data_IF_564059248892
#
_entry.id   IF_564059248892
#
_cell.length_a   1.000
_cell.length_b   1.000
_cell.length_c   1.000
_cell.angle_alpha   90.00
_cell.angle_beta   90.00
_cell.angle_gamma   90.00
#
_symmetry.space_group_name_H-M   'P 1'
#
loop_
_entity.id
_entity.type
_entity.pdbx_description
1 polymer ?
#
# COMPACT_ATOMS: atom_id res chain seq x y z
N UNK A 1 -1.45 29.17 -3.20
CA UNK A 1 -2.75 29.85 -3.13
C UNK A 1 -4.08 29.00 -3.77
N UNK A 2 -4.49 27.89 -3.42
CA UNK A 2 -6.02 27.40 -3.78
C UNK A 2 -6.96 27.09 -3.18
N UNK A 3 -7.70 28.34 -3.03
CA UNK A 3 -9.05 28.22 -2.42
C UNK A 3 -10.04 27.27 -3.18
N UNK A 4 -10.46 26.79 -2.48
CA UNK A 4 -11.23 25.65 -2.78
C UNK A 4 -12.77 26.35 -2.87
N UNK A 5 -13.21 26.42 -4.33
CA UNK A 5 -14.46 26.62 -4.91
C UNK A 5 -15.45 25.88 -4.77
N UNK A 6 -16.45 25.87 -3.95
CA UNK A 6 -17.82 25.37 -3.60
C UNK A 6 -18.83 25.36 -4.42
N UNK A 7 -18.63 24.60 -6.00
CA UNK A 7 -19.71 24.60 -6.54
C UNK A 7 -21.42 23.69 -6.19
N UNK A 8 -22.37 23.88 -6.33
CA UNK A 8 -23.56 23.53 -5.46
C UNK A 8 -24.06 21.94 -7.00
N UNK A 9 -24.36 21.41 -6.67
CA UNK A 9 -25.51 20.18 -7.03
C UNK A 9 -25.48 19.05 -6.98
N UNK A 10 -26.27 18.74 -5.76
CA UNK A 10 -26.53 16.95 -5.62
C UNK A 10 -25.43 15.72 -5.50
N UNK A 11 -24.31 16.37 -5.66
CA UNK A 11 -22.91 15.67 -5.83
C UNK A 11 -22.54 15.15 -4.01
N UNK A 12 -22.40 14.04 -4.17
CA UNK A 12 -21.59 13.70 -2.58
C UNK A 12 -20.53 14.26 -2.53
N UNK A 13 -20.10 15.23 -1.84
CA UNK A 13 -18.94 15.55 -1.17
C UNK A 13 -17.76 14.78 -0.39
N UNK A 14 -17.11 14.39 -1.30
CA UNK A 14 -15.55 13.70 -0.71
C UNK A 14 -14.65 14.09 -0.11
N UNK A 15 -14.19 14.44 1.03
CA UNK A 15 -12.36 14.89 1.25
C UNK A 15 -11.98 14.12 1.84
N UNK A 16 -10.82 14.13 1.18
CA UNK A 16 -9.88 12.51 1.26
C UNK A 16 -8.02 12.91 1.58
N UNK A 17 -7.85 12.77 2.84
CA UNK A 17 -6.64 12.64 3.27
C UNK A 17 -5.35 11.67 3.85
N UNK A 18 -4.16 11.78 3.88
CA UNK A 18 -3.56 11.06 4.67
C UNK A 18 -2.42 10.11 3.78
N UNK A 19 -2.87 9.92 2.69
CA UNK A 19 -2.34 9.23 1.88
C UNK A 19 -1.37 9.78 0.82
N UNK A 20 -0.57 9.94 0.30
CA UNK A 20 0.22 10.12 -1.13
C UNK A 20 0.21 9.22 -1.87
N UNK A 21 -0.69 9.50 -2.88
CA UNK A 21 -1.51 8.62 -4.12
C UNK A 21 -0.02 7.97 -4.94
N UNK A 22 1.21 8.91 -5.08
CA UNK A 22 1.85 8.47 -5.69
C UNK A 22 2.86 6.99 -4.92
N UNK A 23 2.95 6.87 -3.41
CA UNK A 23 3.45 5.96 -2.90
C UNK A 23 2.52 4.70 -3.08
N UNK A 24 1.32 5.18 -2.76
CA UNK A 24 0.38 3.98 -3.15
C UNK A 24 0.37 3.25 -4.40
N UNK A 25 0.17 3.89 -5.38
CA UNK A 25 0.76 3.39 -7.03
C UNK A 25 2.04 2.47 -6.96
N UNK A 26 2.92 3.36 -6.16
CA UNK A 26 4.36 2.46 -6.29
C UNK A 26 3.64 0.98 -5.37
N UNK A 27 3.49 1.25 -3.87
CA UNK A 27 3.15 0.11 -3.60
C UNK A 27 2.42 -1.28 -4.34
N UNK A 28 1.36 -0.68 -4.75
CA UNK A 28 0.51 -1.35 -5.66
C UNK A 28 1.38 -2.11 -6.69
N UNK A 29 2.12 -1.45 -7.21
CA UNK A 29 3.11 -1.93 -8.38
C UNK A 29 4.01 -3.17 -7.84
N UNK A 30 4.60 -3.08 -6.75
CA UNK A 30 5.57 -3.80 -6.14
C UNK A 30 4.65 -4.73 -5.45
N UNK A 31 3.25 -4.98 -5.67
CA UNK A 31 2.94 -5.77 -4.78
C UNK A 31 2.18 -6.96 -6.27
N UNK A 32 2.13 -6.49 -7.23
CA UNK A 32 1.93 -6.68 -8.85
C UNK A 32 3.08 -8.01 -9.07
N UNK A 33 4.14 -6.85 -8.92
CA UNK A 33 5.57 -7.78 -9.00
C UNK A 33 5.65 -8.85 -8.61
N UNK A 34 5.59 -8.74 -7.24
CA UNK A 34 5.69 -9.63 -5.91
C UNK A 34 5.03 -10.86 -6.35
N UNK A 35 3.62 -10.78 -6.78
CA UNK A 35 2.66 -11.83 -6.76
C UNK A 35 3.07 -12.92 -7.86
N UNK A 36 3.43 -11.76 -9.19
CA UNK A 36 4.27 -12.63 -10.58
C UNK A 36 5.33 -13.24 -10.55
N UNK A 37 6.49 -12.80 -9.50
CA UNK A 37 7.19 -13.86 -9.43
C UNK A 37 7.71 -14.68 -8.03
N UNK A 38 6.79 -14.69 -7.56
CA UNK A 38 6.16 -15.78 -6.56
C UNK A 38 5.55 -16.69 -7.25
N UNK A 39 4.74 -16.52 -7.86
CA UNK A 39 4.20 -17.52 -8.60
C UNK A 39 5.01 -18.53 -9.83
N UNK A 40 6.13 -17.77 -10.37
CA UNK A 40 7.26 -18.15 -10.69
C UNK A 40 7.98 -19.15 -9.96
N UNK A 41 8.22 -18.33 -8.77
CA UNK A 41 9.19 -19.33 -7.85
C UNK A 41 8.38 -20.57 -7.39
N UNK A 42 7.17 -20.94 -7.31
CA UNK A 42 6.03 -21.90 -7.24
C UNK A 42 6.45 -22.50 -8.25
N UNK A 43 6.23 -22.12 -9.42
CA UNK A 43 5.78 -23.36 -10.26
C UNK A 43 7.48 -23.51 -10.80
N UNK A 44 8.95 -23.22 -10.72
CA UNK A 44 9.95 -23.72 -10.18
C UNK A 44 10.19 -24.38 -9.52
N UNK A 45 9.71 -24.32 -8.08
CA UNK A 45 9.74 -25.62 -6.78
C UNK A 45 8.89 -26.73 -7.28
N UNK A 46 8.09 -26.57 -7.71
CA UNK A 46 7.08 -27.90 -8.25
C UNK A 46 7.72 -28.33 -9.28
N UNK A 47 8.18 -28.12 -10.02
CA UNK A 47 9.44 -28.58 -11.51
C UNK A 47 10.56 -29.31 -10.67
N UNK A 48 11.05 -28.48 -9.68
CA UNK A 48 12.57 -29.09 -8.92
C UNK A 48 11.82 -30.36 -8.24
N UNK A 49 10.89 -30.21 -7.46
CA UNK A 49 10.40 -31.68 -6.71
C UNK A 49 9.64 -32.98 -7.53
N UNK A 50 9.18 -32.50 -8.71
CA UNK A 50 9.08 -33.34 -9.65
C UNK A 50 10.08 -33.83 -10.26
N UNK A 51 10.91 -33.31 -10.63
CA UNK A 51 12.14 -33.83 -10.95
C UNK A 51 13.03 -34.86 -9.48
N UNK A 52 13.11 -34.68 -8.83
CA UNK A 52 13.52 -35.36 -7.13
C UNK A 52 12.63 -36.60 -7.46
N UNK A 53 11.56 -36.40 -7.08
CA UNK A 53 10.24 -37.52 -7.37
C UNK A 53 10.39 -38.29 -8.11
N UNK A 54 10.51 -38.15 -9.43
CA UNK A 54 10.90 -39.10 -10.74
C UNK A 54 12.54 -40.14 -10.26
N UNK A 55 13.48 -39.43 -9.98
CA UNK A 55 14.45 -39.84 -9.35
C UNK A 55 14.67 -40.72 -8.81
N UNK A 56 13.87 -40.51 -7.76
CA UNK A 56 13.67 -41.94 -6.28
C UNK A 56 12.74 -42.49 -6.91
N UNK A 57 11.84 -42.55 -7.58
CA UNK A 57 10.72 -43.77 -7.51
C UNK A 57 11.35 -44.56 -8.88
N UNK A 58 12.26 -43.90 -9.93
CA UNK A 58 12.62 -44.69 -10.97
C UNK A 58 13.85 -45.35 -10.50
N UNK A 59 14.44 -45.11 -9.62
CA UNK A 59 15.91 -45.63 -9.23
C UNK A 59 17.23 -45.14 -10.15
N UNK A 60 16.73 -44.16 -10.84
CA UNK A 60 17.48 -44.13 -12.48
C UNK A 60 18.75 -43.11 -11.79
N UNK A 61 20.06 -43.23 -12.20
CA UNK A 61 21.07 -41.76 -12.32
C UNK A 61 20.67 -41.33 -12.60
N UNK A 62 20.71 -40.09 -12.74
CA UNK A 62 20.28 -38.35 -13.32
C UNK A 62 21.23 -38.63 -14.61
N UNK A 63 20.99 -38.81 -15.52
CA UNK A 63 21.49 -38.40 -17.08
C UNK A 63 22.55 -37.00 -16.68
N UNK A 64 23.35 -37.16 -17.12
CA UNK A 64 24.57 -35.60 -17.50
C UNK A 64 23.29 -34.27 -17.60
N UNK A 65 22.69 -34.43 -18.69
CA UNK A 65 21.76 -33.02 -19.25
C UNK A 65 20.75 -33.06 -17.94
N UNK A 66 20.05 -34.05 -16.69
CA UNK A 66 18.88 -33.97 -16.21
C UNK A 66 19.95 -33.22 -15.24
N UNK A 67 20.82 -33.36 -14.77
CA UNK A 67 21.72 -33.00 -13.66
C UNK A 67 21.98 -31.73 -13.92
N UNK A 68 22.23 -31.18 -15.22
CA UNK A 68 22.80 -29.86 -15.41
C UNK A 68 21.40 -28.84 -15.54
N UNK A 69 20.24 -29.86 -15.94
CA UNK A 69 19.09 -29.01 -16.04
C UNK A 69 18.56 -28.56 -14.49
N UNK A 70 18.78 -29.53 -13.51
CA UNK A 70 18.05 -29.12 -12.38
C UNK A 70 19.47 -28.09 -11.86
N UNK A 71 20.76 -28.38 -11.69
CA UNK A 71 21.27 -27.25 -11.49
C UNK A 71 20.89 -25.91 -11.95
N UNK A 72 20.46 -25.39 -12.89
CA UNK A 72 20.29 -24.42 -13.33
C UNK A 72 18.81 -24.51 -12.42
N UNK A 73 18.21 -24.76 -12.50
CA UNK A 73 16.89 -24.51 -12.00
C UNK A 73 16.62 -24.28 -10.31
N UNK A 74 17.22 -24.82 -9.79
CA UNK A 74 17.93 -24.57 -8.17
C UNK A 74 18.75 -23.10 -8.23
N UNK A 75 19.69 -23.31 -9.35
CA UNK A 75 20.34 -21.16 -9.51
C UNK A 75 18.89 -20.15 -9.11
N UNK A 76 18.42 -20.80 -10.50
CA UNK A 76 16.98 -19.96 -10.80
C UNK A 76 15.98 -19.49 -9.73
N UNK A 77 15.95 -21.02 -9.25
CA UNK A 77 14.76 -20.91 -7.79
C UNK A 77 15.93 -19.91 -6.80
N UNK A 78 17.10 -20.19 -6.78
CA UNK A 78 17.70 -18.89 -5.40
C UNK A 78 17.55 -17.57 -5.73
N UNK A 79 17.90 -17.21 -7.22
CA UNK A 79 17.87 -15.60 -7.48
C UNK A 79 16.82 -14.97 -7.42
N UNK A 80 15.64 -16.08 -8.11
CA UNK A 80 14.10 -15.68 -7.68
C UNK A 80 13.49 -15.86 -6.14
N UNK A 81 14.42 -16.17 -5.83
CA UNK A 81 13.92 -16.17 -3.94
C UNK A 81 14.51 -14.63 -3.47
N UNK A 82 16.16 -14.76 -3.68
CA UNK A 82 16.22 -13.35 -3.45
C UNK A 82 15.80 -12.17 -3.48
N UNK A 83 15.17 -12.45 -5.41
CA UNK A 83 14.37 -11.12 -5.66
C UNK A 83 13.00 -11.12 -4.91
N UNK A 84 12.32 -11.89 -4.54
CA UNK A 84 11.12 -11.98 -3.96
C UNK A 84 11.50 -10.68 -2.35
N UNK A 85 12.52 -11.66 -1.52
CA UNK A 85 12.84 -11.00 -0.20
C UNK A 85 12.90 -9.49 -0.80
N UNK A 86 13.83 -9.60 -1.79
CA UNK A 86 14.28 -7.72 -2.02
C UNK A 86 13.11 -6.59 -2.30
N UNK A 87 12.28 -7.45 -2.85
CA UNK A 87 11.08 -6.64 -3.03
C UNK A 87 9.82 -6.64 -1.57
N UNK A 88 9.75 -7.68 -1.38
CA UNK A 88 8.93 -7.84 0.21
C UNK A 88 9.48 -6.74 1.30
N UNK A 89 10.91 -6.65 1.33
CA UNK A 89 11.48 -5.55 2.09
C UNK A 89 11.74 -3.76 1.62
N UNK A 90 11.62 -3.83 0.40
CA UNK A 90 10.94 -2.65 -0.69
C UNK A 90 9.68 -2.20 -0.10
N UNK A 91 8.74 -3.23 0.10
CA UNK A 91 7.40 -2.67 0.15
C UNK A 91 7.35 -2.46 1.58
N UNK A 92 7.91 -2.82 2.39
CA UNK A 92 7.98 -2.67 4.22
C UNK A 92 8.50 -1.54 4.38
N UNK A 93 9.73 -1.05 3.75
CA UNK A 93 10.20 0.34 3.84
C UNK A 93 9.50 1.53 3.13
N UNK A 94 8.54 1.29 2.53
CA UNK A 94 7.80 2.09 1.63
C UNK A 94 6.84 2.87 2.68
N UNK A 95 6.40 1.36 2.90
CA UNK A 95 5.26 1.65 4.29
C UNK A 95 5.73 2.41 5.53
N UNK A 96 6.64 1.79 6.21
CA UNK A 96 7.26 2.33 7.47
C UNK A 96 7.48 4.15 7.12
N UNK A 97 8.19 4.12 5.90
CA UNK A 97 8.06 5.78 5.48
C UNK A 97 6.81 6.07 5.28
N UNK A 98 5.97 5.83 4.96
CA UNK A 98 4.69 6.67 4.85
C UNK A 98 3.85 6.36 6.09
N UNK A 99 3.89 5.79 7.16
CA UNK A 99 3.75 5.40 8.23
C UNK A 99 4.54 6.78 9.36
N UNK A 100 5.78 6.52 9.05
CA UNK A 100 6.51 7.90 9.80
C UNK A 100 6.06 9.28 9.00
N UNK A 101 5.29 9.54 7.93
CA UNK A 101 4.77 10.41 7.63
C UNK A 101 3.64 11.20 8.11
N UNK A 102 2.98 9.82 9.06
CA UNK A 102 1.65 10.01 9.62
C UNK A 102 1.40 10.37 10.86
N UNK A 103 2.62 11.12 11.05
CA UNK A 103 2.32 11.79 12.42
C UNK A 103 1.57 12.77 12.72
N UNK A 104 1.10 13.64 11.10
CA UNK A 104 0.07 14.45 11.31
C UNK A 104 -1.65 14.21 10.70
N UNK A 105 -2.01 13.00 10.92
CA UNK A 105 -3.69 12.56 9.93
C UNK A 105 -4.33 13.82 11.02
N UNK A 106 -4.54 15.23 10.17
CA UNK A 106 -5.70 15.93 10.72
C UNK A 106 -5.87 16.82 8.99
N UNK A 107 -7.36 17.10 9.68
CA UNK A 107 -8.19 17.71 7.88
C UNK A 107 -8.59 19.11 9.02
N UNK A 108 -8.04 20.10 8.79
CA UNK A 108 -8.90 21.73 9.44
C UNK A 108 -9.42 21.91 8.30
N UNK A 109 -10.67 22.27 8.40
CA UNK A 109 -11.82 22.90 7.74
C UNK A 109 -12.10 24.01 8.57
N UNK A 110 -11.14 25.81 7.79
CA UNK A 110 -11.34 26.58 7.98
C UNK A 110 -13.01 27.47 7.64
N UNK A 111 -13.73 26.72 7.19
CA UNK A 111 -14.80 27.06 6.41
C UNK A 111 -16.15 25.85 7.00
N UNK A 112 -17.24 26.42 6.99
CA UNK A 112 -18.20 25.62 7.36
C UNK A 112 -18.32 24.12 6.58
N UNK A 113 -18.42 22.97 7.10
CA UNK A 113 -18.75 21.79 7.30
C UNK A 113 -20.08 21.41 6.89
N UNK A 114 -20.74 21.02 5.78
CA UNK A 114 -22.15 20.39 5.75
C UNK A 114 -22.61 19.19 6.38
N UNK A 115 -23.67 19.16 6.76
CA UNK A 115 -24.22 17.88 7.29
C UNK A 115 -24.05 16.71 5.61
N UNK A 116 -23.53 15.25 5.61
CA UNK A 116 -23.25 14.37 4.37
C UNK A 116 -22.00 14.89 3.96
N UNK A 117 -21.60 15.70 4.00
CA UNK A 117 -19.76 15.63 4.04
C UNK A 117 -19.21 14.21 4.43
N UNK A 118 -18.33 13.67 3.15
CA UNK A 118 -17.97 12.13 3.50
C UNK A 118 -16.41 12.50 4.13
N UNK A 119 -16.01 12.33 5.29
CA UNK A 119 -14.52 12.34 5.66
C UNK A 119 -13.56 11.53 5.19
N UNK A 120 -12.51 11.24 4.57
CA UNK A 120 -11.77 10.07 4.71
C UNK A 120 -10.62 10.39 5.32
N UNK A 121 -10.33 10.05 6.41
CA UNK A 121 -8.51 9.85 7.39
C UNK A 121 -8.28 8.95 7.20
N UNK A 122 -7.40 8.29 5.99
CA UNK A 122 -6.88 7.28 5.71
C UNK A 122 -8.03 6.13 5.49
N UNK A 123 -8.22 4.66 5.90
CA UNK A 123 -8.92 3.82 6.09
C UNK A 123 -9.79 4.22 6.31
N UNK A 124 -9.81 4.87 7.35
CA UNK A 124 -11.57 5.50 8.26
C UNK A 124 -12.28 6.77 7.72
N UNK A 125 -13.62 6.44 7.51
CA UNK A 125 -14.42 7.29 6.70
C UNK A 125 -15.26 7.37 8.00
N UNK A 126 -15.79 8.84 8.03
CA UNK A 126 -16.35 9.81 8.95
C UNK A 126 -17.15 10.63 8.11
N UNK A 127 -18.88 10.49 8.19
CA UNK A 127 -20.20 10.59 7.93
C UNK A 127 -20.49 12.18 8.60
N UNK A 128 -20.00 13.26 8.38
CA UNK A 128 -20.64 14.55 8.90
C UNK A 128 -22.14 14.47 9.14
N UNK A 129 -22.38 14.03 10.49
CA UNK A 129 -23.82 14.06 10.33
C UNK A 129 -24.29 15.48 10.94
N UNK A 130 -23.74 16.65 11.48
CA UNK A 130 -24.26 17.78 11.65
C UNK A 130 -23.20 18.91 11.27
N UNK A 131 -24.26 20.00 10.64
CA UNK A 131 -23.16 20.75 9.80
C UNK A 131 -21.98 21.46 11.17
N UNK A 132 -21.01 21.71 10.89
CA UNK A 132 -20.09 22.61 11.76
C UNK A 132 -19.87 23.97 11.28
N UNK A 133 -20.66 25.26 12.03
CA UNK A 133 -20.82 26.66 11.82
C UNK A 133 -19.44 27.25 11.55
N UNK A 134 -18.39 26.64 12.65
CA UNK A 134 -17.39 27.37 12.91
C UNK A 134 -16.11 26.26 12.19
N UNK A 135 -15.19 26.71 12.19
CA UNK A 135 -13.70 26.09 12.02
C UNK A 135 -13.35 25.09 13.01
N UNK A 136 -13.15 23.78 12.01
CA UNK A 136 -13.12 22.65 13.30
C UNK A 136 -11.85 21.96 12.71
N UNK A 137 -11.22 21.22 13.43
CA UNK A 137 -10.07 19.98 12.85
C UNK A 137 -10.47 18.73 13.40
N UNK A 138 -10.69 17.82 12.33
CA UNK A 138 -10.60 16.35 12.22
C UNK A 138 -9.71 15.53 12.25
N UNK A 139 -9.53 14.81 13.43
CA UNK A 139 -8.21 13.93 13.56
C UNK A 139 -8.19 12.56 13.95
N UNK A 140 -7.41 11.83 13.08
CA UNK A 140 -7.66 10.35 13.08
C UNK A 140 -7.20 9.69 14.79
N UNK A 141 -7.77 9.16 15.82
CA UNK A 141 -8.24 9.01 17.06
C UNK A 141 -8.02 7.36 17.20
N UNK A 142 -6.75 6.47 16.79
CA UNK A 142 -7.02 4.95 16.36
C UNK A 142 -7.78 4.88 14.90
N UNK A 143 -9.47 4.43 15.52
CA UNK A 143 -9.92 3.65 14.45
C UNK A 143 -11.32 4.78 14.17
N UNK A 144 -11.21 5.90 15.06
CA UNK A 144 -12.22 6.78 14.34
C UNK A 144 -11.43 8.41 14.53
N UNK A 145 -12.19 8.85 13.89
CA UNK A 145 -12.46 10.57 13.58
C UNK A 145 -12.75 11.25 14.69
N UNK A 146 -12.00 11.92 15.47
CA UNK A 146 -12.82 13.10 16.67
C UNK A 146 -12.79 14.38 15.79
N UNK A 147 -13.32 15.46 16.54
CA UNK A 147 -13.38 16.71 16.21
C UNK A 147 -12.72 17.20 16.94
N UNK A 148 -11.35 18.05 17.08
CA UNK A 148 -10.94 19.42 17.46
C UNK A 148 -11.20 20.94 17.19
N UNK A 149 -11.27 21.85 18.51
CA UNK A 149 -10.54 23.08 17.49
C UNK A 149 -9.62 23.50 16.92
N UNK A 150 -10.45 24.49 15.89
CA UNK A 150 -9.37 24.58 14.52
C UNK A 150 -7.85 24.83 14.67
N UNK A 151 -7.31 23.99 14.51
CA UNK A 151 -5.77 24.49 14.35
C UNK A 151 -4.99 24.68 13.42
N UNK A 152 -4.52 25.79 12.80
CA UNK A 152 -4.05 25.70 11.34
C UNK A 152 -2.76 24.61 11.41
N UNK A 153 -3.34 24.27 10.21
CA UNK A 153 -2.25 23.26 9.76
C UNK A 153 -1.09 24.35 9.27
N UNK A 154 0.01 24.68 9.97
CA UNK A 154 1.38 24.61 9.64
C UNK A 154 1.41 24.25 7.99
N UNK A 155 1.52 24.59 6.56
CA UNK A 155 1.77 23.72 5.74
C UNK A 155 3.57 23.53 5.68
N UNK A 156 3.86 22.80 6.71
CA UNK A 156 5.49 22.37 5.80
C UNK A 156 5.46 21.10 5.08
N UNK A 157 4.76 20.70 3.97
CA UNK A 157 4.55 19.75 3.05
C UNK A 157 4.91 20.73 1.63
N UNK A 158 6.00 21.34 1.58
CA UNK A 158 6.11 22.12 0.37
C UNK A 158 7.59 22.12 0.36
N UNK A 159 8.64 21.05 0.58
CA UNK A 159 10.09 21.60 0.56
C UNK A 159 10.46 19.93 1.49
N UNK A 160 11.27 18.73 0.68
CA UNK A 160 11.95 18.96 -0.52
C UNK A 160 12.58 17.32 -0.82
#
# INVERSE_FOLDING_TARGET
MLLPSCSTSGVKTIIEVGYNPKLKDEIDQLNEELKKITQLRSKIHLNIQGIIRQVRLKKIKFSKEKKKLFGNMQVQFNQITKRVNEIESEIKTRQEDQDSLVANGRMSASCKVLAGVILRIRDVEYVVRESYDRAVTFLLDGTYIRTDKYREITEDITRS
#
